data_IF_304552936395
#
_entry.id   IF_304552936395
#
_cell.length_a   1.000
_cell.length_b   1.000
_cell.length_c   1.000
_cell.angle_alpha   90.00
_cell.angle_beta   90.00
_cell.angle_gamma   90.00
#
_symmetry.space_group_name_H-M   'P 1'
#
loop_
_entity.id
_entity.type
_entity.pdbx_description
1 polymer ?
#
# COMPACT_ATOMS: atom_id res chain seq x y z
N UNK A 1 6.73 16.86 20.99
CA UNK A 1 6.27 16.79 18.92
C UNK A 1 7.83 16.78 18.22
N UNK A 2 7.49 14.98 18.15
CA UNK A 2 8.42 14.92 17.15
C UNK A 2 8.26 13.07 16.82
N UNK A 3 7.39 13.04 15.81
CA UNK A 3 7.14 11.67 15.17
C UNK A 3 7.42 12.19 13.47
N UNK A 4 8.09 12.80 12.96
CA UNK A 4 8.97 12.63 11.71
C UNK A 4 9.23 10.97 11.56
N UNK A 5 8.27 10.13 11.68
CA UNK A 5 8.31 8.88 11.62
C UNK A 5 9.70 8.28 10.38
N UNK A 6 10.81 7.83 10.56
CA UNK A 6 11.73 6.95 9.54
C UNK A 6 10.80 7.10 8.01
N UNK A 7 11.39 8.08 7.49
CA UNK A 7 11.80 7.83 6.10
C UNK A 7 11.80 6.84 5.76
N UNK A 8 11.71 5.57 5.33
CA UNK A 8 12.09 4.41 5.26
C UNK A 8 12.47 3.88 3.82
N UNK A 9 13.28 3.46 3.79
CA UNK A 9 13.79 3.48 2.27
C UNK A 9 12.72 2.86 1.26
N UNK A 10 12.45 2.72 0.15
CA UNK A 10 12.15 2.20 -0.57
C UNK A 10 10.64 2.19 -0.16
N UNK A 11 10.21 2.66 0.93
CA UNK A 11 8.60 2.64 1.12
C UNK A 11 7.78 3.68 -0.07
N UNK A 12 6.71 3.58 -0.48
CA UNK A 12 6.11 3.99 -1.39
C UNK A 12 4.82 4.95 -0.30
N UNK A 13 5.01 6.46 -0.99
CA UNK A 13 4.52 7.13 -0.22
C UNK A 13 2.58 7.03 -0.12
N UNK A 14 2.86 6.62 0.47
CA UNK A 14 0.99 6.09 0.62
C UNK A 14 0.01 7.29 0.66
N UNK A 15 -0.82 7.34 -0.41
CA UNK A 15 -1.99 8.63 0.61
C UNK A 15 -3.34 8.07 0.14
N UNK A 16 -4.00 8.63 1.21
CA UNK A 16 -5.47 8.42 1.51
C UNK A 16 -6.18 9.05 0.24
N UNK A 17 -7.64 7.99 -0.43
CA UNK A 17 -8.13 8.61 -1.68
C UNK A 17 -7.31 8.52 -2.69
N UNK A 18 -6.11 8.20 -2.83
CA UNK A 18 -4.96 7.55 -3.82
C UNK A 18 -6.04 6.70 -5.20
N UNK A 19 -5.66 6.57 -6.02
CA UNK A 19 -6.01 5.20 -6.63
C UNK A 19 -5.13 3.89 -7.67
N UNK A 20 -5.14 3.52 -6.56
CA UNK A 20 -3.89 2.32 -6.84
C UNK A 20 -4.76 1.61 -7.81
N UNK A 21 -3.78 0.94 -9.48
CA UNK A 21 -4.10 0.28 -10.01
C UNK A 21 -3.55 -1.19 -10.85
N UNK A 22 -4.54 -2.14 -10.94
CA UNK A 22 -3.99 -3.43 -11.05
C UNK A 22 -4.01 -3.41 -13.09
N UNK A 23 -3.61 -4.34 -13.52
CA UNK A 23 -4.13 -4.40 -15.36
C UNK A 23 -5.60 -4.21 -15.55
N UNK A 24 -6.12 -4.84 -14.79
CA UNK A 24 -7.96 -5.43 -14.75
C UNK A 24 -8.81 -4.33 -13.55
N UNK A 25 -8.22 -3.56 -12.71
CA UNK A 25 -9.22 -3.15 -11.42
C UNK A 25 -8.45 -1.87 -10.86
N UNK A 26 -9.27 -1.35 -10.63
CA UNK A 26 -9.07 0.25 -9.54
C UNK A 26 -9.47 -0.16 -8.35
N UNK A 27 -8.53 0.66 -7.07
CA UNK A 27 -9.02 0.44 -6.01
C UNK A 27 -8.21 1.83 -5.11
N UNK A 28 -9.17 2.00 -4.43
CA UNK A 28 -9.27 3.71 -3.74
C UNK A 28 -8.96 3.06 -2.53
N UNK A 29 -7.74 3.48 -2.30
CA UNK A 29 -6.96 3.93 -0.64
C UNK A 29 -7.57 4.20 0.29
N UNK A 30 -8.45 3.64 1.66
CA UNK A 30 -9.41 4.03 2.37
C UNK A 30 -8.14 4.55 3.84
N UNK A 31 -7.53 3.58 3.94
CA UNK A 31 -6.88 3.26 5.70
C UNK A 31 -5.57 2.75 5.36
N UNK A 32 -4.76 3.54 5.97
CA UNK A 32 -3.18 2.60 6.63
C UNK A 32 -3.18 1.26 7.36
N UNK A 33 -3.16 -0.02 7.40
CA UNK A 33 -3.16 -0.99 8.04
C UNK A 33 -2.07 -1.06 8.61
N UNK A 34 -0.71 -0.83 8.06
CA UNK A 34 0.54 -1.47 9.10
C UNK A 34 1.39 -1.29 7.65
N UNK A 35 2.86 -1.70 8.91
CA UNK A 35 3.91 -1.57 8.04
C UNK A 35 5.09 -2.34 8.87
N UNK A 36 5.68 -3.64 7.59
CA UNK A 36 6.83 -4.61 8.43
C UNK A 36 7.78 -3.90 7.63
N UNK A 37 8.88 -5.48 7.78
CA UNK A 37 10.29 -5.34 7.18
C UNK A 37 9.97 -4.98 5.54
N UNK A 38 8.91 -5.97 5.22
CA UNK A 38 8.80 -6.00 3.32
C UNK A 38 8.09 -4.85 3.21
N UNK A 39 7.66 -4.34 3.33
CA UNK A 39 6.44 -2.94 2.80
C UNK A 39 5.11 -2.41 3.87
N UNK A 40 4.41 -2.33 3.12
CA UNK A 40 3.02 -1.36 3.86
C UNK A 40 1.78 -2.10 3.20
N UNK A 41 0.58 -1.94 4.25
CA UNK A 41 -0.49 -2.93 3.94
C UNK A 41 -1.76 -1.64 3.75
N UNK A 42 -2.91 -1.40 2.81
CA UNK A 42 -3.85 -0.31 2.90
C UNK A 42 -4.82 -1.35 3.05
N UNK A 43 -6.09 -0.50 3.43
CA UNK A 43 -7.59 -1.62 3.19
C UNK A 43 -8.05 -0.54 1.97
N UNK A 44 -8.36 -0.87 1.02
CA UNK A 44 -8.98 -0.38 -0.30
C UNK A 44 -9.90 -0.61 -0.87
N UNK A 45 -10.94 0.14 -1.67
CA UNK A 45 -12.00 0.11 -2.20
C UNK A 45 -12.27 -0.27 -3.43
N UNK A 46 -12.09 -1.86 -4.05
CA UNK A 46 -12.08 -1.98 -5.32
C UNK A 46 -13.62 -1.02 -5.86
N UNK A 47 -13.13 -0.43 -7.06
CA UNK A 47 -14.27 0.15 -7.67
C UNK A 47 -15.55 -0.84 -8.61
N UNK A 48 -16.07 -0.62 -8.29
CA UNK A 48 -17.38 -1.18 -9.04
C UNK A 48 -17.99 -2.74 -8.66
N UNK A 49 -17.13 -3.25 -7.35
CA UNK A 49 -17.95 -4.37 -6.92
C UNK A 49 -17.89 -3.88 -5.60
N UNK A 50 -17.88 -3.04 -4.85
CA UNK A 50 -18.09 -2.94 -3.13
C UNK A 50 -17.12 -3.27 -2.45
N UNK A 51 -16.16 -4.18 -2.81
CA UNK A 51 -15.38 -5.25 -1.96
C UNK A 51 -14.52 -4.59 -1.47
N UNK A 52 -13.73 -4.87 -0.22
CA UNK A 52 -12.76 -4.34 0.47
C UNK A 52 -11.60 -5.23 0.43
N UNK A 53 -10.58 -4.73 0.06
CA UNK A 53 -9.68 -5.56 -0.25
C UNK A 53 -8.28 -4.78 1.24
N UNK A 54 -7.22 -5.64 1.48
CA UNK A 54 -5.95 -5.37 2.00
C UNK A 54 -5.05 -5.74 1.05
N UNK A 55 -4.31 -4.29 0.43
CA UNK A 55 -3.32 -4.19 -0.35
C UNK A 55 -2.09 -4.25 0.26
N UNK A 56 -1.28 -4.87 -0.07
CA UNK A 56 0.24 -5.05 0.27
C UNK A 56 1.18 -4.52 -0.79
N UNK A 57 2.29 -3.05 -0.20
CA UNK A 57 2.94 -2.62 -1.19
C UNK A 57 4.05 -3.01 -0.76
N UNK A 58 4.68 -4.00 -1.62
CA UNK A 58 6.16 -3.99 -1.35
C UNK A 58 7.17 -2.76 -1.68
N UNK A 59 8.30 -2.73 -0.87
CA UNK A 59 9.23 -1.99 -1.16
C UNK A 59 10.02 -1.90 -2.25
N UNK A 60 10.48 -0.91 -3.01
CA UNK A 60 11.31 -0.84 -4.11
C UNK A 60 12.90 -1.66 -3.37
N UNK A 61 12.49 -2.70 -3.80
CA UNK A 61 14.13 -3.51 -3.30
C UNK A 61 14.01 -5.34 -3.95
N UNK A 62 14.91 -5.56 -4.58
CA UNK A 62 15.48 -6.65 -5.42
C UNK A 62 14.77 -7.92 -4.26
N UNK A 63 15.28 -8.50 -3.64
CA UNK A 63 14.96 -9.36 -2.16
C UNK A 63 13.42 -9.15 -2.09
N UNK A 64 12.41 -7.87 -2.43
CA UNK A 64 11.16 -8.59 -2.01
C UNK A 64 10.18 -9.12 -3.48
N UNK A 65 10.79 -8.64 -4.81
CA UNK A 65 9.90 -8.86 -5.91
C UNK A 65 9.24 -10.25 -5.51
N UNK A 66 9.60 -11.00 -4.85
CA UNK A 66 9.29 -12.66 -5.09
C UNK A 66 8.75 -12.67 -4.15
N UNK A 67 8.69 -11.96 -2.95
CA UNK A 67 7.72 -12.16 -1.80
C UNK A 67 6.37 -12.10 -1.95
N UNK A 68 5.62 -13.24 -2.14
CA UNK A 68 4.15 -13.28 -2.06
C UNK A 68 3.26 -14.79 -1.85
#
# INVERSE_FOLDING_TARGET
NNASSANSEGDYQLVQHEVLYSQTAAYEVLEFLGRGTFGQVCKCWKHHSNEIYAIKILKNHPSYARQG
#
